data_IF_351825943123
#
_entry.id   IF_351825943123
#
_cell.length_a   1.000
_cell.length_b   1.000
_cell.length_c   1.000
_cell.angle_alpha   90.00
_cell.angle_beta   90.00
_cell.angle_gamma   90.00
#
_symmetry.space_group_name_H-M   'P 1'
#
loop_
_entity.id
_entity.type
_entity.pdbx_description
1 polymer ?
#
# COMPACT_ATOMS: atom_id res chain seq x y z
N UNK A 1 8.67 10.12 -3.47
CA UNK A 1 9.25 9.25 -2.37
C UNK A 1 8.09 9.58 -1.17
N UNK A 2 7.10 8.64 -0.97
CA UNK A 2 5.94 8.66 -0.18
C UNK A 2 6.49 7.78 0.93
N UNK A 3 5.72 8.08 2.29
CA UNK A 3 6.13 7.10 3.63
C UNK A 3 4.56 6.74 3.72
N UNK A 4 3.96 5.86 3.96
CA UNK A 4 3.03 4.96 4.70
C UNK A 4 3.24 5.30 6.14
N UNK A 5 2.18 5.37 6.85
CA UNK A 5 2.76 5.23 8.50
C UNK A 5 1.70 4.87 8.76
N UNK A 6 0.76 4.06 9.98
CA UNK A 6 -0.44 3.92 10.57
C UNK A 6 -0.76 4.98 11.62
N UNK A 7 -1.57 4.87 12.36
CA UNK A 7 -2.37 5.72 13.46
C UNK A 7 -1.35 5.92 14.60
N UNK A 8 -0.24 5.25 15.21
CA UNK A 8 0.49 5.66 15.76
C UNK A 8 1.84 5.79 15.22
N UNK A 9 1.81 5.96 14.24
CA UNK A 9 2.90 6.92 12.79
C UNK A 9 4.11 6.35 12.69
N UNK A 10 3.85 4.80 12.59
CA UNK A 10 4.64 3.38 12.61
C UNK A 10 4.78 3.63 11.32
N UNK A 11 6.34 3.63 10.60
CA UNK A 11 6.56 3.18 9.31
C UNK A 11 5.88 1.73 8.86
N UNK A 12 4.72 1.73 7.81
CA UNK A 12 4.71 0.64 7.18
C UNK A 12 5.18 0.16 5.94
N UNK A 13 5.25 1.39 5.08
CA UNK A 13 5.09 1.02 4.01
C UNK A 13 5.88 2.55 3.08
N UNK A 14 7.11 1.90 2.04
CA UNK A 14 7.29 3.10 1.02
C UNK A 14 6.87 2.85 -0.10
N UNK A 15 6.21 4.23 -0.55
CA UNK A 15 5.69 4.42 -2.28
C UNK A 15 6.13 5.83 -2.96
N UNK A 16 6.51 5.01 -3.93
CA UNK A 16 6.22 5.86 -5.28
C UNK A 16 5.39 6.87 -5.38
N UNK A 17 5.45 8.18 -6.01
CA UNK A 17 4.29 9.07 -6.50
C UNK A 17 3.15 8.70 -7.20
N UNK A 18 3.57 7.63 -8.31
CA UNK A 18 2.95 6.89 -8.89
C UNK A 18 2.44 5.85 -8.17
N UNK A 19 2.04 5.82 -7.12
CA UNK A 19 1.23 4.73 -5.81
C UNK A 19 2.07 3.63 -6.04
N UNK A 20 3.30 3.20 -6.51
CA UNK A 20 4.30 2.06 -6.96
C UNK A 20 4.85 1.71 -5.35
N UNK A 21 4.57 0.84 -4.98
CA UNK A 21 5.39 0.25 -3.60
C UNK A 21 6.68 0.02 -4.08
N UNK A 22 7.65 0.42 -3.32
CA UNK A 22 9.05 0.60 -3.23
C UNK A 22 9.73 -0.53 -2.26
N UNK A 23 8.32 -0.34 -1.01
CA UNK A 23 8.90 -1.56 -0.21
C UNK A 23 7.96 -2.03 1.04
N UNK A 24 7.98 -2.91 1.94
CA UNK A 24 6.56 -2.90 2.49
C UNK A 24 5.09 -3.97 2.39
N UNK A 25 5.43 -4.29 0.83
CA UNK A 25 4.59 -4.94 0.86
C UNK A 25 3.93 -5.81 1.73
N UNK A 26 4.23 -7.30 2.15
CA UNK A 26 4.00 -7.81 3.39
C UNK A 26 3.46 -6.85 4.69
N UNK A 27 3.99 -5.69 5.41
CA UNK A 27 3.60 -5.36 6.64
C UNK A 27 2.33 -4.31 5.96
N UNK A 28 2.37 -3.65 5.07
CA UNK A 28 1.16 -2.89 4.59
C UNK A 28 0.05 -4.27 3.93
N UNK A 29 0.20 -5.06 3.82
CA UNK A 29 -0.74 -6.47 3.33
C UNK A 29 -1.52 -6.71 4.83
N UNK A 30 -0.71 -6.96 5.84
CA UNK A 30 -1.20 -7.22 6.96
C UNK A 30 -2.02 -6.58 8.28
N UNK A 31 -1.04 -5.07 7.87
CA UNK A 31 -1.54 -3.72 8.85
C UNK A 31 -3.36 -3.71 7.74
N UNK A 32 -2.88 -3.97 6.35
CA UNK A 32 -4.75 -3.46 5.84
C UNK A 32 -5.69 -4.98 6.27
N UNK A 33 -4.96 -5.98 6.46
CA UNK A 33 -6.02 -7.36 6.92
C UNK A 33 -6.51 -6.92 8.04
N UNK A 34 -5.74 -6.63 9.20
CA UNK A 34 -5.90 -5.93 10.55
C UNK A 34 -6.89 -4.50 10.83
N UNK A 35 -7.06 -4.25 9.45
CA UNK A 35 -8.12 -3.04 9.20
C UNK A 35 -7.96 -1.73 9.77
N UNK A 36 -6.73 -1.92 10.08
CA UNK A 36 -5.47 -0.29 10.15
C UNK A 36 -5.70 0.66 9.36
N UNK A 37 -6.09 1.99 9.82
CA UNK A 37 -6.09 3.18 9.31
C UNK A 37 -4.62 3.53 8.99
N UNK A 38 -4.12 3.73 7.40
CA UNK A 38 -3.05 4.07 7.11
C UNK A 38 -3.10 5.43 6.40
N UNK A 39 -1.80 6.10 6.32
CA UNK A 39 -1.96 7.56 6.24
C UNK A 39 -0.55 7.83 5.29
N UNK A 40 -0.99 8.64 4.58
CA UNK A 40 0.71 9.13 3.89
C UNK A 40 1.07 10.48 4.79
N UNK A 41 2.14 10.17 5.60
CA UNK A 41 2.94 10.63 6.30
C UNK A 41 2.98 12.00 5.23
N UNK A 42 3.06 12.39 4.44
CA UNK A 42 3.42 13.56 3.64
C UNK A 42 2.57 14.69 3.54
N UNK A 43 1.23 13.85 3.62
CA UNK A 43 -0.59 14.64 3.38
C UNK A 43 -1.08 14.53 4.51
N UNK A 44 -0.85 13.73 5.00
CA UNK A 44 -2.00 13.50 6.50
C UNK A 44 -3.22 12.34 5.67
N UNK A 45 -3.06 12.21 4.29
CA UNK A 45 -4.65 11.87 3.89
C UNK A 45 -4.31 10.16 3.67
N UNK A 46 -5.65 9.37 4.05
CA UNK A 46 -5.88 7.97 4.13
C UNK A 46 -5.26 7.30 3.03
N UNK A 47 -4.53 6.54 2.84
CA UNK A 47 -3.75 5.78 1.78
C UNK A 47 -4.78 4.49 1.72
N UNK A 48 -5.44 4.68 -0.09
CA UNK A 48 -6.36 3.65 -1.00
C UNK A 48 -5.54 2.80 -0.62
N UNK A 49 -5.69 2.01 0.02
CA UNK A 49 -5.46 0.50 -0.34
C UNK A 49 -5.81 -0.84 -1.57
N UNK A 50 -6.80 -0.04 -2.14
CA UNK A 50 -7.66 -0.62 -3.41
C UNK A 50 -5.92 -0.39 -4.60
N UNK A 51 -5.50 0.90 -4.39
CA UNK A 51 -4.64 1.02 -5.53
C UNK A 51 -3.71 0.08 -5.32
N UNK A 52 -3.35 -0.43 -4.26
CA UNK A 52 -1.99 -1.63 -4.00
C UNK A 52 -2.48 -2.74 -4.15
N UNK A 53 -3.90 -3.21 -3.71
CA UNK A 53 -4.12 -4.71 -3.84
C UNK A 53 -5.62 -4.77 -4.88
N UNK A 54 -5.36 -3.54 -6.04
CA UNK A 54 -6.32 -3.89 -6.65
C UNK A 54 -5.40 -4.90 -7.52
N UNK A 55 -6.36 -6.68 -7.44
CA UNK A 55 -5.60 -7.07 -8.20
C UNK A 55 -5.52 -7.11 -9.80
N UNK A 56 -4.60 -7.26 -10.32
CA UNK A 56 -4.26 -7.34 -11.57
C UNK A 56 -4.92 -8.38 -12.05
N UNK A 57 -6.35 -7.96 -12.81
CA UNK A 57 -7.26 -8.56 -13.61
C UNK A 57 -6.60 -8.73 -14.71
N UNK A 58 -5.64 -9.05 -15.40
CA UNK A 58 -4.60 -9.06 -16.45
C UNK A 58 -3.74 -9.90 -16.10
N UNK A 59 -3.91 -10.98 -15.29
CA UNK A 59 -3.38 -12.68 -15.45
C UNK A 59 -4.18 -12.48 -16.94
N UNK A 60 -3.67 -12.40 -18.05
CA UNK A 60 -3.55 -13.53 -19.29
C UNK A 60 -2.66 -13.84 -19.26
N UNK A 61 -2.43 -14.99 -18.41
CA UNK A 61 -1.71 -16.54 -18.11
C UNK A 61 -2.16 -16.64 -19.38
N UNK A 62 -1.12 -16.90 -20.28
CA UNK A 62 -0.78 -18.18 -21.71
C UNK A 62 -1.15 -19.18 -21.02
N UNK A 63 -2.39 -20.10 -21.16
CA UNK A 63 -2.76 -20.99 -21.29
C UNK A 63 -1.64 -22.02 -22.48
N UNK A 64 -0.91 -22.44 -22.24
CA UNK A 64 0.28 -23.37 -23.20
C UNK A 64 -0.24 -24.37 -23.59
#
# INVERSE_FOLDING_TARGET
>A
MKVIIDEDDEIIAIATDDHTLIGGHHRLAVSASMGKRLFWRDTGKPVKLDLFFKHHESSIRHTA
#
